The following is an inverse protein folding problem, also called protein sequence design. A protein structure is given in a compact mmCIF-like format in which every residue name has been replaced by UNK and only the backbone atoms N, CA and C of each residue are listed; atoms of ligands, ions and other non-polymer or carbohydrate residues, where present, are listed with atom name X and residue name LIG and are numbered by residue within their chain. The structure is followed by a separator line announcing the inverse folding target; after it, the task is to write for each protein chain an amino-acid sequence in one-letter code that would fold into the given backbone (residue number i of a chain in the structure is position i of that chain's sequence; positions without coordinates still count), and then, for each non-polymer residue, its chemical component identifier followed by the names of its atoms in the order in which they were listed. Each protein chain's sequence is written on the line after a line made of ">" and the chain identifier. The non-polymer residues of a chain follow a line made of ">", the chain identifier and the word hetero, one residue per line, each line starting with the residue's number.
data_IF_487473863137
#
_entry.id   IF_487473863137
#
_cell.length_a   1.000
_cell.length_b   1.000
_cell.length_c   1.000
_cell.angle_alpha   90.00
_cell.angle_beta   90.00
_cell.angle_gamma   90.00
#
_symmetry.space_group_name_H-M   'P 1'
#
loop_
_entity.id
_entity.type
_entity.pdbx_description
1 polymer ?
#
# COMPACT_ATOMS: atom_id res chain seq x y z
N UNK A 1 22.98 -1.90 14.42
CA UNK A 1 22.74 -0.41 14.14
C UNK A 1 22.09 -0.66 12.94
N UNK A 2 22.66 -0.84 11.85
CA UNK A 2 21.71 -0.65 10.97
C UNK A 2 20.05 -1.27 10.36
N UNK A 3 20.44 -2.78 11.20
CA UNK A 3 18.99 -3.98 11.23
C UNK A 3 18.26 -3.01 12.27
N UNK A 4 18.62 -2.83 13.29
CA UNK A 4 17.61 -1.95 14.13
C UNK A 4 16.41 -0.71 13.54
N UNK A 5 17.50 -0.09 12.62
CA UNK A 5 16.92 1.29 11.26
C UNK A 5 16.00 0.73 10.66
N UNK A 6 16.51 -0.63 9.85
CA UNK A 6 15.52 -1.04 8.87
C UNK A 6 14.19 -1.89 9.65
N UNK A 7 14.38 -2.13 10.72
CA UNK A 7 12.84 -2.74 11.27
C UNK A 7 12.29 -1.27 11.87
N UNK A 8 12.71 -0.69 12.29
CA UNK A 8 12.11 0.99 12.88
C UNK A 8 11.22 1.06 11.26
N UNK A 9 11.93 1.50 10.53
CA UNK A 9 10.99 1.97 8.91
C UNK A 9 10.18 0.61 8.16
N UNK A 10 10.51 -0.72 9.13
CA UNK A 10 9.66 -1.72 8.30
C UNK A 10 8.52 -1.55 9.45
N UNK A 11 8.46 -1.21 10.34
CA UNK A 11 7.26 -1.36 11.39
C UNK A 11 6.12 0.00 11.41
N UNK A 12 7.16 1.18 10.88
CA UNK A 12 6.36 2.90 11.09
C UNK A 12 5.48 2.67 9.09
N UNK A 13 6.09 1.67 9.15
CA UNK A 13 5.86 1.39 7.33
C UNK A 13 4.65 0.67 6.90
N UNK A 14 4.36 -0.41 8.29
CA UNK A 14 3.07 -1.78 8.51
C UNK A 14 2.19 -0.53 9.31
N UNK A 15 2.52 0.64 9.72
CA UNK A 15 1.46 1.10 10.90
C UNK A 15 1.33 1.69 9.91
N UNK A 16 1.95 2.67 8.61
CA UNK A 16 1.04 3.68 7.52
C UNK A 16 0.24 2.66 6.99
N UNK A 17 0.58 1.83 6.43
CA UNK A 17 -0.04 0.67 5.23
C UNK A 17 -1.52 0.69 6.28
N UNK A 18 -1.45 -0.24 7.13
CA UNK A 18 -3.00 -0.20 8.13
C UNK A 18 -3.88 1.17 7.98
N UNK A 19 -3.24 2.30 8.47
CA UNK A 19 -4.26 3.18 8.31
C UNK A 19 -4.57 4.01 6.67
N UNK A 20 -3.76 3.35 5.59
CA UNK A 20 -4.19 4.34 4.05
C UNK A 20 -4.87 3.29 3.91
N UNK A 21 -4.69 2.10 4.01
CA UNK A 21 -5.66 0.89 3.52
C UNK A 21 -7.32 1.47 4.11
N UNK A 22 -7.21 1.69 5.37
CA UNK A 22 -8.53 2.11 6.08
C UNK A 22 -9.36 3.16 5.70
N UNK A 23 -8.19 4.23 4.99
CA UNK A 23 -8.79 4.97 4.82
C UNK A 23 -8.83 4.91 3.22
N UNK A 24 -8.71 4.05 2.78
CA UNK A 24 -9.31 4.23 1.36
C UNK A 24 -10.88 3.53 1.51
N UNK A 25 -12.16 4.11 0.63
CA UNK A 25 -13.19 4.16 0.28
C UNK A 25 -13.32 2.81 -0.28
N UNK A 26 -13.81 1.83 0.10
CA UNK A 26 -14.69 0.56 -0.06
C UNK A 26 -15.23 0.37 -1.96
N UNK A 27 -13.71 0.12 -2.71
CA UNK A 27 -14.39 0.48 -3.71
C UNK A 27 -15.01 -1.05 -4.24
N UNK A 28 -16.10 -0.89 -4.31
CA UNK A 28 -17.20 -2.06 -4.43
C UNK A 28 -17.48 -2.60 -5.46
N UNK A 29 -16.40 -2.82 -6.70
CA UNK A 29 -16.35 -3.08 -7.77
C UNK A 29 -16.89 -4.23 -8.23
N UNK A 30 -16.31 -5.43 -7.19
CA UNK A 30 -17.00 -6.47 -7.38
C UNK A 30 -16.64 -7.29 -8.86
N UNK A 31 -17.70 -8.09 -9.14
CA UNK A 31 -17.81 -9.04 -10.89
C UNK A 31 -18.02 -7.61 -11.39
N UNK A 32 -19.05 -6.81 -11.13
CA UNK A 32 -19.76 -5.46 -11.95
C UNK A 32 -18.31 -4.27 -12.61
N UNK A 33 -17.14 -4.40 -11.97
CA UNK A 33 -15.76 -4.35 -12.48
C UNK A 33 -15.59 -4.86 -14.16
N UNK A 34 -15.70 -6.51 -13.68
CA UNK A 34 -14.96 -7.14 -15.16
C UNK A 34 -15.97 -7.11 -16.31
N UNK A 35 -16.56 -6.31 -16.56
CA UNK A 35 -17.48 -5.65 -17.74
C UNK A 35 -16.98 -4.23 -18.67
N UNK A 36 -16.05 -3.87 -17.45
CA UNK A 36 -15.58 -2.19 -17.90
C UNK A 36 -16.77 -0.96 -18.09
N UNK A 37 -17.85 -1.62 -17.44
CA UNK A 37 -19.32 -0.57 -17.38
C UNK A 37 -18.83 0.28 -15.71
N UNK A 38 -18.42 -0.35 -15.21
CA UNK A 38 -18.05 1.02 -13.84
C UNK A 38 -17.41 2.06 -14.01
N UNK A 39 -16.47 2.06 -15.23
CA UNK A 39 -15.35 2.87 -15.19
C UNK A 39 -15.61 4.51 -16.11
N UNK A 40 -17.16 4.55 -16.32
CA UNK A 40 -17.95 6.07 -16.94
C UNK A 40 -18.51 6.66 -15.99
N UNK A 41 -18.63 5.94 -14.27
CA UNK A 41 -19.59 7.04 -13.80
C UNK A 41 -18.95 7.32 -11.95
N UNK A 42 -17.59 6.61 -11.81
CA UNK A 42 -16.35 6.42 -10.54
C UNK A 42 -15.41 7.97 -10.93
N UNK A 43 -15.53 8.88 -11.19
CA UNK A 43 -15.11 10.14 -10.95
C UNK A 43 -14.04 9.95 -9.66
N UNK A 44 -12.76 9.06 -10.03
CA UNK A 44 -11.99 8.52 -8.66
C UNK A 44 -11.31 10.41 -7.98
N UNK A 45 -11.64 10.92 -6.84
CA UNK A 45 -12.05 12.19 -6.60
C UNK A 45 -10.06 12.24 -6.87
N UNK A 46 -9.65 13.07 -7.16
CA UNK A 46 -7.98 13.23 -7.01
C UNK A 46 -6.96 12.96 -6.32
N UNK A 47 -7.97 13.12 -4.95
CA UNK A 47 -7.80 12.44 -3.57
C UNK A 47 -7.28 11.18 -3.64
N UNK A 48 -8.14 10.83 -4.18
CA UNK A 48 -8.28 8.61 -3.77
C UNK A 48 -7.04 8.43 -5.16
N UNK A 49 -7.08 8.98 -6.07
CA UNK A 49 -5.77 8.54 -7.10
C UNK A 49 -4.11 8.81 -6.16
N UNK A 50 -4.02 9.94 -5.48
CA UNK A 50 -3.21 10.06 -4.90
C UNK A 50 -2.74 9.20 -3.97
N UNK A 51 -3.61 8.85 -2.86
CA UNK A 51 -3.47 8.50 -1.56
C UNK A 51 -3.50 6.65 -2.16
N UNK A 52 -4.07 5.93 -3.37
CA UNK A 52 -4.12 5.05 -3.91
C UNK A 52 -2.14 4.97 -4.37
N UNK A 53 -1.31 5.88 -5.41
CA UNK A 53 -0.25 6.14 -5.58
C UNK A 53 0.51 6.07 -4.23
N UNK A 54 0.77 6.64 -3.12
CA UNK A 54 1.70 6.43 -1.78
C UNK A 54 1.25 5.02 -1.18
N UNK A 55 0.21 4.13 -0.77
CA UNK A 55 -0.13 3.59 -0.53
C UNK A 55 0.43 2.52 -1.48
N UNK A 56 0.59 2.27 -2.90
CA UNK A 56 0.94 1.53 -3.53
C UNK A 56 2.63 1.62 -3.32
N UNK A 57 3.71 3.00 -2.94
CA UNK A 57 4.98 3.30 -3.06
C UNK A 57 5.60 2.59 -1.18
N UNK A 58 4.52 2.74 -0.54
CA UNK A 58 4.55 2.43 0.93
C UNK A 58 4.98 0.67 0.98
N UNK A 59 3.44 0.22 0.08
CA UNK A 59 3.39 -1.18 0.03
C UNK A 59 5.24 -2.11 -0.46
N UNK A 60 5.55 -1.23 -1.84
CA UNK A 60 6.50 -1.54 -2.30
C UNK A 60 8.15 -1.05 -1.26
N UNK A 61 7.83 -0.63 -0.13
CA UNK A 61 8.90 -0.31 0.77
C UNK A 61 8.54 -1.58 1.85
N UNK A 62 7.78 -1.47 2.26
CA UNK A 62 7.22 -3.09 3.29
C UNK A 62 8.04 -3.91 2.56
N UNK A 63 7.37 -4.27 1.41
CA UNK A 63 7.49 -5.80 0.89
C UNK A 63 9.43 -5.53 0.63
N UNK A 64 9.71 -4.45 -0.03
CA UNK A 64 11.55 -4.62 0.12
C UNK A 64 12.48 -5.24 1.68
N UNK A 65 11.68 -4.20 2.41
CA UNK A 65 11.92 -4.16 4.29
C UNK A 65 11.96 -5.64 4.45
N UNK A 66 10.73 -6.18 4.26
CA UNK A 66 10.42 -7.42 5.06
C UNK A 66 11.54 -8.67 4.34
N UNK A 67 11.58 -8.49 2.66
CA UNK A 67 12.54 -9.64 2.25
C UNK A 67 14.08 -9.46 2.35
N UNK A 68 14.70 -8.06 2.52
CA UNK A 68 15.71 -8.02 3.42
C UNK A 68 15.91 -8.31 4.88
N UNK A 69 15.01 -8.03 5.18
CA UNK A 69 14.70 -8.74 7.20
C UNK A 69 14.93 -10.32 6.70
N UNK A 70 14.03 -10.64 6.27
CA UNK A 70 13.09 -12.00 6.25
C UNK A 70 14.27 -13.05 5.85
N UNK A 71 14.65 -12.67 4.49
CA UNK A 71 16.00 -13.38 4.36
C UNK A 71 17.15 -13.64 4.61
N UNK A 72 17.56 -12.76 5.62
CA UNK A 72 18.35 -12.19 6.50
C UNK A 72 19.60 -11.96 5.42
N UNK A 73 19.31 -11.10 4.46
CA UNK A 73 20.17 -10.80 3.92
C UNK A 73 21.52 -9.72 3.84
N UNK A 74 20.56 -9.03 5.40
CA UNK A 74 21.82 -8.05 5.82
C UNK A 74 21.93 -8.71 7.42
N UNK A 75 23.02 -8.85 7.75
CA UNK A 75 23.32 -9.53 8.98
C UNK A 75 23.31 -8.09 10.33
#
# INVERSE_FOLDING_TARGET
>A
MLVNIIWAIQIISALLLIVFILLHSPKGDGIAGIGGASHVFTSQKSAEKTLNKVTGVLAAIFILCTFLLGYGIIK
#
